data_IF_144647631807
#
_entry.id   IF_144647631807
#
_cell.length_a   1.000
_cell.length_b   1.000
_cell.length_c   1.000
_cell.angle_alpha   90.00
_cell.angle_beta   90.00
_cell.angle_gamma   90.00
#
_symmetry.space_group_name_H-M   'P 1'
#
loop_
_entity.id
_entity.type
_entity.pdbx_description
1 polymer ?
#
# COMPACT_ATOMS: atom_id res chain seq x y z
N UNK A 1 7.38 -29.90 35.41
CA UNK A 1 7.96 -29.25 33.98
C UNK A 1 7.56 -29.89 32.73
N UNK A 2 6.60 -30.89 32.86
CA UNK A 2 6.03 -31.44 31.46
C UNK A 2 4.99 -29.72 31.14
N UNK A 3 4.14 -29.40 31.85
CA UNK A 3 2.88 -28.17 31.70
C UNK A 3 3.64 -27.42 31.52
N UNK A 4 5.14 -26.84 32.14
CA UNK A 4 5.66 -25.62 32.11
C UNK A 4 6.57 -25.33 30.63
N UNK A 5 7.22 -26.48 30.11
CA UNK A 5 7.38 -26.69 28.54
C UNK A 5 6.83 -26.67 27.49
N UNK A 6 5.77 -27.31 27.81
CA UNK A 6 4.43 -27.24 26.81
C UNK A 6 4.14 -25.55 27.13
N UNK A 7 3.57 -25.17 27.87
CA UNK A 7 3.05 -23.64 27.99
C UNK A 7 4.23 -23.05 27.36
N UNK A 8 5.43 -22.85 27.19
CA UNK A 8 6.47 -21.78 26.88
C UNK A 8 6.57 -22.40 25.62
N UNK A 9 6.82 -23.47 25.14
CA UNK A 9 6.74 -23.61 23.94
C UNK A 9 4.97 -22.86 22.45
N UNK A 10 4.36 -23.18 23.39
CA UNK A 10 2.80 -22.87 23.32
C UNK A 10 2.97 -21.07 22.95
N UNK A 11 3.63 -20.42 23.98
CA UNK A 11 3.86 -18.97 24.13
C UNK A 11 4.93 -18.39 22.77
N UNK A 12 5.80 -19.07 22.71
CA UNK A 12 6.94 -18.97 22.04
C UNK A 12 6.50 -19.18 20.62
N UNK A 13 5.78 -19.95 19.89
CA UNK A 13 4.53 -19.86 18.82
C UNK A 13 3.82 -18.93 18.28
N UNK A 14 3.01 -18.70 19.54
CA UNK A 14 1.97 -17.25 19.83
C UNK A 14 2.92 -16.20 19.23
N UNK A 15 4.19 -15.94 19.87
CA UNK A 15 4.54 -14.65 19.96
C UNK A 15 5.69 -14.55 18.64
N UNK A 16 5.93 -15.79 17.95
CA UNK A 16 6.53 -15.64 16.25
C UNK A 16 5.28 -15.41 15.61
N UNK A 17 4.21 -15.87 15.63
CA UNK A 17 3.20 -15.87 14.91
C UNK A 17 2.55 -14.36 14.88
N UNK A 18 2.65 -13.18 15.64
CA UNK A 18 2.66 -12.15 15.99
C UNK A 18 3.94 -11.63 15.26
N UNK A 19 4.94 -11.49 15.39
CA UNK A 19 5.67 -11.04 15.07
C UNK A 19 5.66 -11.37 13.13
N UNK A 20 5.35 -12.34 12.72
CA UNK A 20 5.20 -12.16 11.15
C UNK A 20 3.97 -11.34 10.57
N UNK A 21 3.96 -10.56 10.01
CA UNK A 21 2.68 -10.25 9.04
C UNK A 21 2.30 -10.89 8.68
N UNK A 22 1.99 -11.84 8.23
CA UNK A 22 0.93 -13.02 7.71
C UNK A 22 0.14 -13.05 7.30
N UNK A 23 -1.02 -11.29 7.86
CA UNK A 23 -2.07 -11.22 6.95
C UNK A 23 -1.77 -10.33 5.69
N UNK A 24 -0.74 -9.51 6.10
CA UNK A 24 -0.89 -8.09 4.95
C UNK A 24 -0.19 -9.37 3.49
N UNK A 25 0.61 -10.29 3.67
CA UNK A 25 1.26 -10.79 3.19
C UNK A 25 0.08 -11.84 2.03
N UNK A 26 -0.56 -12.42 2.98
CA UNK A 26 -2.27 -13.06 2.10
C UNK A 26 -2.89 -12.27 1.41
N UNK A 27 -3.58 -10.50 1.81
CA UNK A 27 -3.62 -9.33 1.55
C UNK A 27 -3.29 -9.46 -0.16
N UNK A 28 -1.59 -9.31 -0.01
CA UNK A 28 -1.18 -8.70 -1.82
C UNK A 28 -1.51 -10.20 -2.38
N UNK A 29 -1.19 -11.42 -2.00
CA UNK A 29 -1.02 -12.15 -2.45
C UNK A 29 -2.96 -12.62 -3.53
N UNK A 30 -3.89 -12.53 -2.31
CA UNK A 30 -5.13 -12.74 -2.66
C UNK A 30 -5.34 -11.19 -3.97
N UNK A 31 -4.87 -10.07 -4.06
CA UNK A 31 -4.78 -9.15 -4.58
C UNK A 31 -4.51 -9.52 -5.86
N UNK A 32 -3.68 -10.34 -6.35
CA UNK A 32 -2.62 -11.00 -7.20
C UNK A 32 -1.04 -9.95 -7.67
N UNK A 33 -0.92 -9.49 -6.39
CA UNK A 33 0.66 -8.47 -6.49
C UNK A 33 1.26 -9.25 -5.29
N UNK A 34 2.07 -10.61 -5.92
CA UNK A 34 3.19 -11.13 -5.04
C UNK A 34 4.09 -10.32 -4.61
N UNK A 35 3.70 -10.31 -3.24
CA UNK A 35 5.06 -9.61 -2.55
C UNK A 35 5.91 -10.39 -1.56
N UNK A 36 7.04 -10.65 -1.64
CA UNK A 36 7.99 -11.32 -1.19
C UNK A 36 7.70 -11.10 0.49
N UNK A 37 7.60 -12.52 1.16
CA UNK A 37 7.42 -12.04 2.78
C UNK A 37 8.78 -11.05 3.56
N UNK A 38 10.08 -11.49 2.93
CA UNK A 38 11.28 -10.89 3.44
C UNK A 38 10.86 -9.32 2.91
N UNK A 39 9.72 -8.62 2.25
CA UNK A 39 9.96 -7.48 2.18
C UNK A 39 9.01 -6.75 2.70
N UNK A 40 7.76 -7.60 3.52
CA UNK A 40 7.02 -7.12 5.10
C UNK A 40 8.14 -7.02 5.55
N UNK A 41 8.84 -8.19 6.13
CA UNK A 41 9.99 -8.28 7.13
C UNK A 41 10.99 -6.45 7.00
N UNK A 42 11.88 -6.43 5.69
CA UNK A 42 12.15 -5.37 5.24
C UNK A 42 11.42 -3.82 5.89
N UNK A 43 10.09 -3.75 5.45
CA UNK A 43 9.25 -2.41 5.52
C UNK A 43 9.30 -2.19 7.23
N UNK A 44 9.35 -3.41 8.22
CA UNK A 44 9.07 -3.67 9.67
C UNK A 44 10.54 -2.73 10.18
N UNK A 45 11.77 -3.51 9.59
CA UNK A 45 13.11 -2.87 10.12
C UNK A 45 12.96 -1.14 9.64
N UNK A 46 12.69 -0.70 8.66
CA UNK A 46 12.71 0.55 8.16
C UNK A 46 11.84 1.56 8.66
N UNK A 47 10.98 0.33 9.75
CA UNK A 47 9.69 1.49 10.16
C UNK A 47 8.04 1.89 9.64
N UNK A 48 8.41 1.17 8.02
CA UNK A 48 7.86 1.77 7.10
C UNK A 48 6.44 1.52 7.44
N UNK A 49 5.45 1.75 7.68
CA UNK A 49 3.87 1.76 7.91
C UNK A 49 3.38 1.20 6.72
N UNK A 50 3.43 -0.50 6.76
CA UNK A 50 2.99 -1.79 5.68
C UNK A 50 1.68 -1.11 5.14
N UNK A 51 0.17 -0.74 6.53
CA UNK A 51 -0.89 -0.57 5.60
C UNK A 51 -1.06 0.70 4.83
N UNK A 52 -0.38 1.42 5.05
CA UNK A 52 -0.35 2.64 4.04
C UNK A 52 0.16 2.17 2.68
N UNK A 53 0.61 1.18 2.20
CA UNK A 53 1.15 0.76 1.02
C UNK A 53 0.17 -0.26 0.66
N UNK A 54 0.17 -0.99 1.25
CA UNK A 54 -0.46 -1.96 0.87
C UNK A 54 -2.13 -1.66 0.53
N UNK A 55 -2.91 -1.32 1.19
CA UNK A 55 -4.04 -0.75 0.84
C UNK A 55 -4.26 0.10 -0.22
N UNK A 56 -3.40 0.90 -1.01
CA UNK A 56 -3.67 1.83 -1.98
C UNK A 56 -2.86 0.80 -2.99
N UNK A 57 -2.15 -0.03 -3.12
CA UNK A 57 -1.72 -1.01 -4.01
C UNK A 57 -2.18 -2.42 -4.33
N UNK A 58 -3.30 -2.19 -3.47
CA UNK A 58 -4.62 -3.25 -3.79
C UNK A 58 -5.28 -2.63 -4.37
N UNK A 59 -5.67 -1.61 -3.89
CA UNK A 59 -6.94 -0.17 -4.74
C UNK A 59 -6.28 -0.08 -6.24
N UNK A 60 -4.93 0.11 -6.64
CA UNK A 60 -5.32 0.83 -8.03
C UNK A 60 -4.52 -0.45 -8.83
N UNK A 61 -3.97 -2.06 -8.40
CA UNK A 61 -4.04 -2.90 -8.67
C UNK A 61 -5.94 -3.47 -9.46
N UNK A 62 -6.83 -3.28 -8.75
CA UNK A 62 -7.86 -3.58 -8.65
C UNK A 62 -8.87 -2.59 -9.78
N UNK A 63 -7.87 -1.33 -10.27
CA UNK A 63 -8.48 -0.40 -10.86
C UNK A 63 -7.31 -0.60 -12.05
N UNK A 64 -6.38 -1.83 -12.23
CA UNK A 64 -6.02 -2.19 -13.58
C UNK A 64 -4.88 -1.04 -13.48
N UNK A 65 -4.47 -0.37 -12.67
CA UNK A 65 -2.98 0.61 -12.54
C UNK A 65 -2.19 -0.60 -11.95
N UNK A 66 -1.12 -0.70 -13.01
CA UNK A 66 0.31 -1.16 -12.44
C UNK A 66 1.30 -0.63 -11.96
N UNK A 67 1.22 -0.38 -10.95
CA UNK A 67 1.79 0.32 -9.92
C UNK A 67 3.03 -0.54 -8.99
N UNK A 68 3.98 -0.34 -9.26
CA UNK A 68 5.29 -1.20 -8.15
C UNK A 68 5.43 -0.44 -6.84
N UNK A 69 5.37 -1.38 -5.87
CA UNK A 69 5.70 -1.48 -4.04
C UNK A 69 6.76 -0.91 -4.01
N UNK A 70 7.54 -0.76 -4.57
CA UNK A 70 9.09 -0.02 -4.46
C UNK A 70 8.85 1.79 -4.68
N UNK A 71 8.10 2.05 -5.71
CA UNK A 71 7.96 3.54 -6.09
C UNK A 71 6.71 3.78 -4.81
N UNK A 72 5.47 3.58 -4.52
CA UNK A 72 4.95 3.46 -3.32
C UNK A 72 5.58 3.86 -2.25
N UNK A 73 6.18 2.77 -2.07
CA UNK A 73 6.87 2.92 -0.11
C UNK A 73 8.13 4.14 -0.89
N UNK A 74 8.82 4.34 -1.80
CA UNK A 74 10.02 5.80 -2.01
C UNK A 74 8.94 6.31 -1.51
N UNK A 75 7.80 6.90 -2.20
CA UNK A 75 6.67 8.36 -2.40
C UNK A 75 6.61 8.45 -0.85
N UNK A 76 5.95 7.06 -0.02
CA UNK A 76 5.44 7.02 1.21
C UNK A 76 6.91 7.86 2.22
N UNK A 77 7.83 7.19 1.71
CA UNK A 77 8.85 7.57 2.31
C UNK A 77 9.51 8.66 2.71
N UNK A 78 9.62 9.95 1.11
CA UNK A 78 9.18 10.78 0.85
C UNK A 78 8.67 11.94 1.97
N UNK A 79 7.69 11.58 2.47
CA UNK A 79 6.06 12.15 3.28
C UNK A 79 5.37 12.67 2.26
N UNK A 80 4.79 11.84 1.22
CA UNK A 80 3.92 12.16 0.44
C UNK A 80 3.10 10.66 0.92
N UNK A 81 1.56 11.51 0.47
CA UNK A 81 0.59 10.74 0.51
C UNK A 81 -0.03 9.24 -1.01
N UNK A 82 0.74 8.28 -0.49
CA UNK A 82 0.38 7.29 -1.47
C UNK A 82 -1.45 7.19 -1.74
N UNK A 83 -2.09 6.64 -0.59
CA UNK A 83 -3.55 6.51 -0.56
C UNK A 83 -4.29 7.88 -1.94
N UNK A 84 -3.65 8.98 -1.33
CA UNK A 84 -4.35 10.38 -2.33
C UNK A 84 -3.93 10.09 -3.98
N UNK A 85 -2.19 9.81 -3.88
CA UNK A 85 -2.13 9.59 -5.00
C UNK A 85 -2.58 8.93 -6.26
N UNK A 86 -2.90 7.40 -5.60
CA UNK A 86 -3.50 6.04 -5.76
C UNK A 86 -5.17 6.99 -6.25
N UNK A 87 -5.87 7.05 -5.17
CA UNK A 87 -7.25 7.57 -5.39
C UNK A 87 -7.18 8.79 -6.97
N UNK A 88 -6.24 9.92 -7.19
CA UNK A 88 -6.53 10.54 -7.91
C UNK A 88 -6.53 10.06 -9.13
N UNK A 89 -5.40 8.60 -9.49
CA UNK A 89 -5.33 8.01 -10.45
C UNK A 89 -6.07 7.54 -10.81
N UNK A 90 -6.64 6.92 -10.21
CA UNK A 90 -8.29 6.24 -10.62
C UNK A 90 -8.91 6.83 -10.80
N UNK A 91 -9.60 8.10 -10.32
CA UNK A 91 -10.37 8.79 -11.23
C UNK A 91 -10.07 9.64 -12.49
N UNK A 92 -8.57 9.69 -12.75
CA UNK A 92 -7.94 9.98 -13.91
C UNK A 92 -8.70 9.11 -15.19
N UNK A 93 -8.18 7.58 -14.52
CA UNK A 93 -8.55 6.73 -15.72
C UNK A 93 -9.89 6.28 -16.00
N UNK A 94 -10.97 6.99 -14.93
CA UNK A 94 -12.28 6.58 -15.10
C UNK A 94 -12.97 7.77 -16.14
N UNK A 95 -11.94 8.88 -15.65
CA UNK A 95 -12.68 10.75 -16.90
C UNK A 95 -11.72 10.19 -18.01
N UNK A 96 -11.11 8.72 -19.04
CA UNK A 96 -10.43 8.90 -19.60
C UNK A 96 -8.83 9.15 -20.12
N UNK A 97 -8.53 10.08 -18.65
CA UNK A 97 -7.14 10.62 -18.74
C UNK A 97 -6.04 9.27 -17.79
N UNK A 98 -5.20 8.99 -18.78
CA UNK A 98 -3.89 8.51 -18.61
C UNK A 98 -2.91 9.80 -17.81
N UNK A 99 -2.69 9.79 -16.42
CA UNK A 99 -1.38 10.15 -15.80
C UNK A 99 -0.60 9.51 -15.09
N UNK A 100 0.57 9.87 -15.48
CA UNK A 100 1.88 8.66 -14.64
C UNK A 100 1.68 9.04 -12.98
N UNK A 101 2.47 8.24 -12.56
CA UNK A 101 2.38 8.53 -11.10
C UNK A 101 3.27 9.41 -10.63
N UNK A 102 4.30 9.60 -11.42
CA UNK A 102 5.20 10.82 -11.11
C UNK A 102 4.88 12.07 -11.14
N UNK A 103 3.64 12.28 -12.16
CA UNK A 103 2.59 13.70 -12.27
C UNK A 103 2.08 13.65 -11.05
N UNK A 104 1.34 12.84 -10.97
CA UNK A 104 0.50 12.69 -9.81
C UNK A 104 1.16 13.19 -8.37
N UNK A 105 2.49 12.31 -8.16
CA UNK A 105 3.45 12.52 -6.80
C UNK A 105 4.30 13.49 -6.66
N UNK A 106 4.35 14.61 -7.88
CA UNK A 106 5.08 15.68 -8.06
C UNK A 106 4.07 16.84 -7.34
N UNK A 107 2.33 16.76 -7.97
CA UNK A 107 1.14 17.13 -7.40
C UNK A 107 1.17 16.97 -6.15
N UNK A 108 1.23 16.06 -5.29
CA UNK A 108 0.65 16.01 -4.11
C UNK A 108 1.90 16.07 -3.48
N UNK A 109 2.85 16.44 -3.30
CA UNK A 109 4.02 17.02 -2.58
C UNK A 109 3.68 18.91 -2.69
N UNK A 110 2.70 19.58 -3.96
CA UNK A 110 2.69 20.58 -4.09
C UNK A 110 1.51 20.71 -3.31
N UNK A 111 0.64 20.53 -2.86
CA UNK A 111 -0.28 20.39 -1.97
C UNK A 111 -2.07 20.39 -2.62
N UNK A 112 -1.87 19.60 -4.16
CA UNK A 112 -2.81 20.06 -4.99
C UNK A 112 -3.50 18.36 -5.04
N UNK A 113 -3.25 17.22 -4.88
CA UNK A 113 -4.31 16.10 -5.26
C UNK A 113 -5.17 15.96 -4.95
N UNK A 114 -5.78 17.14 -3.86
CA UNK A 114 -7.35 17.32 -3.42
C UNK A 114 -8.02 18.34 -4.81
N UNK A 115 -7.32 19.01 -5.53
CA UNK A 115 -8.17 19.43 -6.52
C UNK A 115 -8.07 19.11 -7.50
N UNK A 116 -7.24 17.94 -8.08
CA UNK A 116 -6.58 16.85 -9.23
C UNK A 116 -8.12 15.95 -9.04
N UNK A 117 -8.49 15.07 -7.60
CA UNK A 117 -9.08 14.95 -8.02
C UNK A 117 -10.91 15.41 -8.53
N UNK A 118 -10.78 16.63 -7.78
CA UNK A 118 -11.81 17.83 -7.94
C UNK A 118 -12.46 18.18 -9.62
N UNK A 119 -10.64 18.38 -10.30
CA UNK A 119 -10.98 19.09 -11.92
C UNK A 119 -11.39 17.60 -12.61
N UNK A 120 -11.00 16.04 -12.02
CA UNK A 120 -10.97 15.22 -12.85
C UNK A 120 -12.56 14.62 -12.46
N UNK A 121 -13.10 14.52 -11.19
CA UNK A 121 -14.33 14.08 -10.98
C UNK A 121 -15.37 15.41 -11.68
N UNK A 122 -14.95 16.33 -11.78
CA UNK A 122 -16.23 17.10 -12.29
C UNK A 122 -16.40 16.96 -14.11
N UNK A 123 -15.56 16.56 -14.64
CA UNK A 123 -15.47 16.52 -16.21
C UNK A 123 -16.04 15.23 -16.14
N UNK A 124 -16.29 14.16 -15.16
CA UNK A 124 -16.89 12.59 -15.12
C UNK A 124 -18.16 13.30 -15.28
N UNK A 125 -18.87 14.05 -14.88
CA UNK A 125 -20.21 14.23 -14.85
C UNK A 125 -20.71 14.88 -15.92
N UNK A 126 -20.98 14.38 -17.24
CA UNK A 126 -21.36 15.00 -18.71
C UNK A 126 -22.55 13.40 -18.86
#
# INVERSE_FOLDING_TARGET
MELIFSGLVLLFIYAMLNFIPLGYWIATKAAGVPVSIFYFLGMRMRRTKIEKIVHPLITAHKAELNLDIMTLEAHYLAGGNVEQVVNTMIAAREAGKSLSFEAVASMDLGGGTNLAIKLVSAKGCK
#
